data_IF_224727898540
#
_entry.id   IF_224727898540
#
_cell.length_a   1.000
_cell.length_b   1.000
_cell.length_c   1.000
_cell.angle_alpha   90.00
_cell.angle_beta   90.00
_cell.angle_gamma   90.00
#
_symmetry.space_group_name_H-M   'P 1'
#
loop_
_entity.id
_entity.type
_entity.pdbx_description
1 polymer ?
#
# COMPACT_ATOMS: atom_id res chain seq x y z
N UNK A 1 53.47 -6.58 7.53
CA UNK A 1 52.45 -6.12 8.40
C UNK A 1 51.24 -5.78 7.80
N UNK A 2 50.14 -6.65 7.28
CA UNK A 2 48.85 -6.97 6.72
C UNK A 2 47.70 -6.74 7.91
N UNK A 3 47.21 -5.71 8.34
CA UNK A 3 46.46 -5.85 8.99
C UNK A 3 44.80 -5.86 8.35
N UNK A 4 44.57 -7.14 9.11
CA UNK A 4 43.47 -8.39 8.53
C UNK A 4 42.22 -7.35 9.30
N UNK A 5 41.47 -6.55 8.48
CA UNK A 5 40.05 -6.34 8.54
C UNK A 5 38.87 -7.14 9.88
N UNK A 6 38.66 -6.47 10.70
CA UNK A 6 37.94 -7.14 11.77
C UNK A 6 36.17 -7.70 10.87
N UNK A 7 36.59 -9.37 10.78
CA UNK A 7 35.37 -10.15 10.85
C UNK A 7 33.91 -10.00 11.94
N UNK A 8 33.50 -8.76 11.93
CA UNK A 8 32.37 -8.62 12.92
C UNK A 8 30.89 -9.16 11.98
N UNK A 9 30.63 -10.65 12.20
CA UNK A 9 29.77 -11.20 11.59
C UNK A 9 28.14 -10.59 12.01
N UNK A 10 27.85 -9.33 11.55
CA UNK A 10 26.51 -9.44 12.02
C UNK A 10 25.85 -9.83 11.14
N UNK A 11 25.50 -11.22 11.95
CA UNK A 11 24.63 -12.43 10.69
C UNK A 11 22.87 -11.53 10.55
N UNK A 12 22.93 -11.98 8.93
CA UNK A 12 21.51 -11.63 8.81
C UNK A 12 19.99 -12.00 9.94
N UNK A 13 19.86 -11.32 10.45
CA UNK A 13 18.71 -11.83 11.04
C UNK A 13 17.68 -12.65 10.75
N UNK A 14 17.59 -13.82 11.51
CA UNK A 14 17.09 -15.41 10.62
C UNK A 14 15.65 -14.97 10.13
N UNK A 15 15.08 -15.97 10.07
CA UNK A 15 13.49 -16.01 9.83
C UNK A 15 12.54 -15.41 11.12
N UNK A 16 11.53 -14.96 10.10
CA UNK A 16 10.77 -14.61 11.43
C UNK A 16 10.09 -15.19 12.72
N UNK A 17 10.14 -16.79 12.55
CA UNK A 17 10.13 -17.99 13.19
C UNK A 17 11.14 -18.08 14.08
N UNK A 18 12.21 -17.83 13.35
CA UNK A 18 13.85 -17.98 14.48
C UNK A 18 13.32 -16.80 15.27
N UNK A 19 13.51 -15.94 14.72
CA UNK A 19 13.62 -14.63 15.55
C UNK A 19 12.49 -14.51 16.58
N UNK A 20 10.95 -15.21 16.43
CA UNK A 20 10.15 -15.31 17.29
C UNK A 20 9.84 -16.14 18.40
N UNK A 21 11.25 -17.78 18.18
CA UNK A 21 12.02 -18.58 19.05
C UNK A 21 12.51 -17.62 19.82
N UNK A 22 13.39 -17.29 19.66
CA UNK A 22 14.39 -16.16 20.40
C UNK A 22 13.79 -14.95 21.78
N UNK A 23 12.94 -14.53 20.96
CA UNK A 23 11.70 -12.82 21.35
C UNK A 23 11.54 -14.60 22.96
N UNK A 24 10.59 -15.37 22.36
CA UNK A 24 10.41 -16.51 23.61
C UNK A 24 11.37 -16.89 24.70
N UNK A 25 12.39 -17.21 24.07
CA UNK A 25 13.33 -17.48 25.08
C UNK A 25 14.19 -16.32 26.07
N UNK A 26 13.71 -15.29 25.95
CA UNK A 26 14.28 -13.87 26.32
C UNK A 26 14.76 -12.95 26.25
N UNK A 27 15.05 -13.20 24.74
CA UNK A 27 15.92 -12.32 23.60
C UNK A 27 15.15 -10.87 23.21
N UNK A 28 14.51 -10.44 24.01
CA UNK A 28 13.40 -9.35 23.84
C UNK A 28 13.88 -8.21 23.02
N UNK A 29 15.00 -8.10 22.99
CA UNK A 29 15.85 -6.65 22.08
C UNK A 29 15.60 -7.35 20.28
N UNK A 30 15.26 -8.72 20.59
CA UNK A 30 14.81 -8.83 18.57
C UNK A 30 13.95 -9.10 18.27
N UNK A 31 12.81 -8.38 19.00
CA UNK A 31 11.41 -8.10 18.79
C UNK A 31 11.01 -6.79 17.75
N UNK A 32 12.00 -5.56 18.04
CA UNK A 32 12.25 -4.55 17.65
C UNK A 32 12.85 -5.02 15.95
N UNK A 33 13.56 -5.89 15.67
CA UNK A 33 13.86 -6.33 14.26
C UNK A 33 12.17 -7.27 13.72
N UNK A 34 11.64 -7.80 14.31
CA UNK A 34 10.34 -8.10 13.78
C UNK A 34 9.31 -6.84 13.09
N UNK A 35 9.55 -5.83 14.16
CA UNK A 35 8.64 -4.58 13.77
C UNK A 35 9.27 -4.06 12.58
N UNK A 36 10.58 -3.69 12.77
CA UNK A 36 10.81 -3.16 11.47
C UNK A 36 11.13 -3.34 10.23
N UNK A 37 10.91 -4.66 10.46
CA UNK A 37 9.92 -6.07 9.10
C UNK A 37 9.14 -5.52 8.36
N UNK A 38 8.35 -5.81 9.56
CA UNK A 38 6.61 -5.61 9.36
C UNK A 38 5.87 -4.09 9.49
N UNK A 39 6.97 -3.05 10.02
CA UNK A 39 6.16 -1.90 10.10
C UNK A 39 4.95 -1.22 8.97
N UNK A 40 5.82 -1.70 7.65
CA UNK A 40 5.16 -0.73 6.07
C UNK A 40 3.62 -1.47 5.97
N UNK A 41 3.78 -3.01 6.29
CA UNK A 41 2.63 -3.94 6.06
C UNK A 41 1.27 -3.38 7.36
N UNK A 42 1.98 -3.70 8.47
CA UNK A 42 0.92 -3.25 9.42
C UNK A 42 0.32 -1.96 9.30
N UNK A 43 1.15 -0.99 9.14
CA UNK A 43 0.60 0.19 8.66
C UNK A 43 -0.31 0.67 8.33
N UNK A 44 -0.28 0.05 6.68
CA UNK A 44 -0.85 -0.06 5.49
C UNK A 44 -2.28 -1.09 5.63
N UNK A 45 -1.86 -2.11 6.10
CA UNK A 45 -3.46 -2.91 7.05
C UNK A 45 -4.18 -1.59 7.66
N UNK A 46 -3.54 -1.37 8.80
CA UNK A 46 -4.93 -0.33 9.43
C UNK A 46 -5.16 0.79 8.79
N UNK A 47 -4.36 1.57 8.21
CA UNK A 47 -4.60 2.90 7.38
C UNK A 47 -6.01 2.56 6.16
N UNK A 48 -5.64 1.03 5.57
CA UNK A 48 -6.91 0.87 5.02
C UNK A 48 -8.12 0.66 5.29
N UNK A 49 -8.17 0.38 6.69
CA UNK A 49 -9.67 0.52 7.52
C UNK A 49 -9.54 1.99 8.16
N UNK A 50 -9.01 2.88 8.68
CA UNK A 50 -8.86 3.86 9.77
C UNK A 50 -9.12 5.05 8.38
N UNK A 51 -8.66 4.98 7.42
CA UNK A 51 -8.57 6.08 6.39
C UNK A 51 -7.63 7.30 7.23
N UNK A 52 -7.00 7.31 8.39
CA UNK A 52 -6.04 8.13 8.79
C UNK A 52 -4.94 7.72 9.53
N UNK A 53 -3.98 8.69 9.39
CA UNK A 53 -2.51 8.50 9.49
C UNK A 53 -2.40 8.09 10.88
N UNK A 54 -2.65 9.07 12.08
CA UNK A 54 -2.23 9.30 13.38
C UNK A 54 -3.06 7.93 14.15
N UNK A 55 -4.38 7.51 13.31
CA UNK A 55 -5.26 6.33 14.22
C UNK A 55 -4.31 5.36 13.60
N UNK A 56 -3.56 4.80 12.69
CA UNK A 56 -2.70 3.97 12.42
C UNK A 56 -1.98 3.64 13.02
N UNK A 57 -1.09 4.57 13.24
CA UNK A 57 -0.22 4.77 14.05
C UNK A 57 -0.08 4.15 15.42
N UNK A 58 -1.47 4.82 15.88
CA UNK A 58 -1.92 3.94 17.00
C UNK A 58 -2.42 3.02 17.02
N UNK A 59 -2.99 2.10 16.39
CA UNK A 59 -3.25 1.02 16.14
C UNK A 59 -2.28 -0.06 15.94
N UNK A 60 -1.01 0.84 15.30
CA UNK A 60 -0.19 -0.49 14.95
C UNK A 60 0.46 -0.71 15.71
N UNK A 61 1.09 0.63 17.05
CA UNK A 61 1.29 0.37 18.06
C UNK A 61 0.74 -0.65 19.41
N UNK A 62 -0.61 -0.59 19.74
CA UNK A 62 -1.49 -1.43 19.84
C UNK A 62 -1.36 -3.08 19.69
N UNK A 63 -1.36 -3.23 18.23
CA UNK A 63 -1.06 -4.66 17.74
C UNK A 63 -0.12 -4.65 18.18
N UNK A 64 1.34 -3.92 18.23
CA UNK A 64 2.73 -4.83 18.93
C UNK A 64 2.59 -5.05 19.95
N UNK A 65 1.61 -3.93 20.96
CA UNK A 65 1.99 -4.78 22.37
C UNK A 65 1.21 -5.61 22.60
N UNK A 66 -0.16 -5.88 21.80
CA UNK A 66 -0.85 -7.34 21.86
C UNK A 66 -0.23 -8.63 21.20
N UNK A 67 0.89 -8.17 19.88
CA UNK A 67 1.45 -9.25 19.62
C UNK A 67 2.67 -9.93 20.67
N UNK A 68 2.92 -8.99 20.97
CA UNK A 68 3.92 -9.24 21.95
C UNK A 68 3.28 -9.88 23.11
N UNK A 69 2.66 -9.62 23.82
CA UNK A 69 1.71 -10.14 24.68
C UNK A 69 1.17 -11.83 24.35
N UNK A 70 0.94 -11.97 23.23
CA UNK A 70 0.51 -13.45 22.92
C UNK A 70 1.43 -13.98 21.81
N UNK A 71 2.71 -13.86 21.80
CA UNK A 71 3.87 -14.40 21.02
C UNK A 71 3.94 -15.48 21.58
N UNK A 72 4.16 -16.07 22.64
CA UNK A 72 4.35 -17.13 23.12
C UNK A 72 3.33 -18.42 22.85
N UNK A 73 1.88 -17.86 22.83
CA UNK A 73 0.99 -18.50 21.77
C UNK A 73 0.74 -18.36 20.92
N UNK A 74 2.13 -18.13 19.53
CA UNK A 74 1.82 -18.19 18.26
C UNK A 74 2.34 -19.49 17.84
N UNK A 75 1.34 -20.46 17.57
CA UNK A 75 1.86 -21.58 16.88
C UNK A 75 2.72 -22.15 15.59
N UNK A 76 2.67 -21.01 14.86
CA UNK A 76 3.39 -21.17 13.65
C UNK A 76 2.57 -21.69 12.35
N UNK A 77 1.33 -21.90 12.71
CA UNK A 77 0.05 -22.40 12.17
C UNK A 77 -0.06 -21.50 10.73
N UNK A 78 0.16 -20.18 10.72
CA UNK A 78 0.49 -19.02 9.90
C UNK A 78 1.56 -18.09 9.58
N UNK A 79 2.45 -17.89 8.68
CA UNK A 79 3.46 -17.03 8.42
C UNK A 79 3.28 -15.93 9.90
N UNK A 80 4.25 -15.34 10.54
CA UNK A 80 4.17 -14.30 11.20
C UNK A 80 3.19 -12.68 11.09
N UNK A 81 3.84 -12.64 10.06
CA UNK A 81 3.16 -11.37 9.03
C UNK A 81 1.99 -11.62 9.29
N UNK A 82 1.39 -12.56 8.52
CA UNK A 82 -0.19 -12.58 8.48
C UNK A 82 -0.82 -13.11 9.83
N UNK A 83 -0.38 -13.32 11.00
CA UNK A 83 -0.95 -13.31 12.14
C UNK A 83 -1.03 -11.73 12.62
N UNK A 84 0.07 -11.26 12.96
CA UNK A 84 0.52 -10.04 13.05
C UNK A 84 -0.62 -9.17 12.54
N UNK A 85 -0.55 -9.23 11.05
CA UNK A 85 -1.50 -8.16 10.42
C UNK A 85 -2.87 -8.57 10.96
N UNK A 86 -3.36 -9.80 10.92
CA UNK A 86 -4.70 -10.17 11.83
C UNK A 86 -5.00 -9.75 12.84
N UNK A 87 -4.22 -9.35 13.84
CA UNK A 87 -4.30 -8.57 15.13
C UNK A 87 -4.36 -6.95 14.77
N UNK A 88 -3.48 -6.42 13.90
CA UNK A 88 -4.09 -4.79 14.11
C UNK A 88 -4.94 -4.59 12.98
N UNK A 89 -5.64 -5.61 11.62
CA UNK A 89 -6.95 -5.21 11.18
C UNK A 89 -8.32 -5.16 12.29
N UNK A 90 -7.80 -6.03 13.54
CA UNK A 90 -9.31 -6.35 14.36
C UNK A 90 -8.81 -5.05 15.23
N UNK A 91 -8.04 -4.56 15.66
CA UNK A 91 -7.65 -3.35 16.23
C UNK A 91 -8.46 -2.07 15.43
N UNK A 92 -8.02 -2.34 14.05
CA UNK A 92 -8.57 -0.94 13.61
C UNK A 92 -10.01 -1.01 13.17
N UNK A 93 -10.50 -2.55 13.03
CA UNK A 93 -11.99 -2.42 12.59
C UNK A 93 -12.77 -2.20 14.30
N UNK A 94 -11.82 -2.69 15.38
CA UNK A 94 -12.57 -2.51 16.96
C UNK A 94 -12.51 -0.41 17.34
N UNK A 95 -11.53 -0.19 16.24
CA UNK A 95 -11.59 1.62 16.62
C UNK A 95 -12.50 1.46 15.40
N UNK A 96 -13.02 1.61 14.36
CA UNK A 96 -13.61 2.19 13.76
C UNK A 96 -14.99 2.36 14.23
N UNK A 97 -15.42 0.98 14.55
CA UNK A 97 -16.95 0.78 15.43
C UNK A 97 -17.01 1.33 16.00
N UNK A 98 -16.18 1.99 17.19
CA UNK A 98 -16.11 3.36 18.41
C UNK A 98 -16.48 4.33 18.06
N UNK A 99 -15.91 5.19 16.91
CA UNK A 99 -15.33 6.32 16.38
C UNK A 99 -17.44 6.53 15.49
N UNK A 100 -17.50 5.47 15.18
CA UNK A 100 -19.14 5.07 14.36
C UNK A 100 -20.15 5.48 15.10
N UNK A 101 -20.03 5.02 16.64
CA UNK A 101 -21.37 4.96 17.71
C UNK A 101 -21.26 6.33 18.30
N UNK A 102 -19.96 7.07 18.43
CA UNK A 102 -19.59 8.69 18.99
C UNK A 102 -19.92 9.76 18.53
N UNK A 103 -20.10 9.64 16.54
CA UNK A 103 -20.07 11.01 15.97
C UNK A 103 -21.37 10.65 15.34
N UNK A 104 -22.17 11.87 15.64
CA UNK A 104 -23.28 13.15 14.89
C UNK A 104 -22.28 13.95 13.97
N UNK A 105 -21.74 13.52 12.93
CA UNK A 105 -21.68 14.33 11.16
C UNK A 105 -20.22 15.52 11.91
N UNK A 106 -19.08 14.71 11.79
CA UNK A 106 -17.74 16.06 11.70
C UNK A 106 -17.30 15.14 10.56
N UNK A 107 -17.48 15.37 9.16
CA UNK A 107 -16.51 15.39 8.10
C UNK A 107 -15.77 16.21 7.80
N UNK A 108 -14.54 16.58 8.18
CA UNK A 108 -13.79 16.96 7.25
C UNK A 108 -12.46 16.39 7.35
N UNK A 109 -11.57 16.20 5.62
CA UNK A 109 -10.67 16.11 5.30
C UNK A 109 -9.00 16.46 6.27
N UNK A 110 -8.42 15.24 6.38
CA UNK A 110 -6.80 15.55 6.51
C UNK A 110 -6.27 15.17 5.82
N UNK A 111 -6.12 15.93 4.40
CA UNK A 111 -4.72 15.64 3.93
C UNK A 111 -3.52 15.26 4.32
N UNK A 112 -2.92 14.17 4.87
CA UNK A 112 -2.04 13.97 5.06
C UNK A 112 -0.50 13.67 4.42
N UNK A 113 0.42 14.38 3.76
CA UNK A 113 1.49 14.29 4.12
C UNK A 113 1.99 12.95 2.95
N UNK A 114 2.54 13.28 1.89
CA UNK A 114 3.58 12.37 1.30
C UNK A 114 4.79 11.99 1.96
N UNK A 115 5.09 10.76 1.96
CA UNK A 115 6.56 10.88 3.15
C UNK A 115 7.70 10.20 1.47
N UNK A 116 8.39 11.38 1.22
CA UNK A 116 9.05 11.15 -0.19
C UNK A 116 10.58 10.44 0.75
N UNK A 117 11.06 8.97 0.28
CA UNK A 117 12.28 8.99 0.12
C UNK A 117 13.00 8.43 -0.85
N UNK A 118 13.96 9.28 -0.83
CA UNK A 118 15.68 9.49 -2.30
C UNK A 118 15.92 8.01 -2.61
N UNK A 119 15.97 8.58 -4.34
CA UNK A 119 17.10 8.61 -4.74
C UNK A 119 17.02 8.10 -6.40
N UNK A 120 17.66 9.15 -7.38
CA UNK A 120 18.54 8.55 -8.91
C UNK A 120 17.27 9.10 -9.65
N UNK A 121 17.39 10.01 -10.62
CA UNK A 121 17.45 10.08 -12.10
C UNK A 121 15.57 11.39 -11.86
N UNK A 122 15.92 13.00 -12.77
CA UNK A 122 14.87 13.87 -12.36
C UNK A 122 13.41 13.44 -12.96
N UNK A 123 13.86 13.08 -14.74
CA UNK A 123 13.09 12.96 -15.37
C UNK A 123 11.74 11.81 -15.19
N UNK A 124 12.81 10.54 -14.27
CA UNK A 124 11.78 9.51 -14.53
C UNK A 124 11.03 9.26 -13.19
N UNK A 125 11.49 9.97 -12.22
CA UNK A 125 10.70 10.34 -11.27
C UNK A 125 9.64 11.43 -11.37
N UNK A 126 9.98 12.38 -12.07
CA UNK A 126 8.92 12.90 -12.24
C UNK A 126 6.83 12.14 -12.82
N UNK A 127 7.49 11.07 -13.46
CA UNK A 127 6.50 10.59 -14.53
C UNK A 127 5.82 9.40 -13.23
N UNK A 128 6.51 8.51 -12.44
CA UNK A 128 6.92 8.05 -11.59
C UNK A 128 5.85 8.26 -10.16
N UNK A 129 6.08 9.28 -9.81
CA UNK A 129 5.68 10.34 -9.18
C UNK A 129 4.04 10.56 -9.18
N UNK A 130 4.12 11.05 -10.41
CA UNK A 130 2.82 11.68 -11.14
C UNK A 130 1.92 10.16 -10.89
N UNK A 131 2.06 9.38 -11.77
CA UNK A 131 1.61 7.80 -11.46
C UNK A 131 1.14 7.25 -10.58
N UNK A 132 2.19 7.34 -9.30
CA UNK A 132 2.30 6.92 -8.06
C UNK A 132 0.90 8.06 -7.36
N UNK A 133 1.17 8.92 -7.55
CA UNK A 133 -0.44 9.92 -6.92
C UNK A 133 -1.80 9.90 -8.08
N UNK A 134 -1.65 9.45 -9.17
CA UNK A 134 -3.19 9.04 -9.43
C UNK A 134 -3.39 7.83 -9.29
N UNK A 135 -2.55 6.87 -9.08
CA UNK A 135 -3.04 5.63 -8.33
C UNK A 135 -3.48 5.34 -6.92
N UNK A 136 -2.77 6.26 -6.13
CA UNK A 136 -3.16 6.84 -4.50
C UNK A 136 -4.56 7.26 -4.84
N UNK A 137 -4.35 8.41 -5.47
CA UNK A 137 -5.93 9.02 -5.38
C UNK A 137 -6.76 8.13 -6.02
N UNK A 138 -7.11 7.62 -7.15
CA UNK A 138 -7.60 6.33 -7.16
C UNK A 138 -7.95 5.34 -6.32
N UNK A 139 -6.97 4.75 -5.55
CA UNK A 139 -7.34 3.96 -4.31
C UNK A 139 -8.23 4.58 -3.49
N UNK A 140 -7.71 5.56 -2.98
CA UNK A 140 -8.63 6.53 -1.54
C UNK A 140 -10.36 6.76 -2.08
N UNK A 141 -10.40 7.08 -3.60
CA UNK A 141 -12.03 6.79 -3.97
C UNK A 141 -13.13 5.48 -3.86
N UNK A 142 -11.68 4.69 -3.43
CA UNK A 142 -12.66 3.40 -3.06
C UNK A 142 -13.84 3.18 -1.62
N UNK A 143 -14.69 2.47 -1.61
CA UNK A 143 -15.59 2.84 -0.52
C UNK A 143 -14.84 1.55 0.94
N UNK A 144 -15.14 2.07 2.11
CA UNK A 144 -14.16 1.30 3.02
C UNK A 144 -14.01 -0.31 2.80
N UNK A 145 -14.86 -0.83 2.61
CA UNK A 145 -15.08 -2.55 1.74
C UNK A 145 -14.12 -2.93 0.96
N UNK A 146 -13.69 -2.11 -0.28
CA UNK A 146 -13.57 -2.22 -1.26
C UNK A 146 -12.03 -2.00 -1.06
N UNK A 147 -11.63 -0.89 -0.27
CA UNK A 147 -9.99 -0.40 0.27
C UNK A 147 -9.77 -1.58 0.62
N UNK A 148 -10.58 -2.10 2.07
CA UNK A 148 -9.70 -2.99 2.83
C UNK A 148 -9.12 -3.70 1.76
N UNK A 149 -10.17 -4.46 1.10
CA UNK A 149 -10.19 -6.09 0.59
C UNK A 149 -8.79 -5.88 -0.72
N UNK A 150 -9.08 -4.58 -0.96
CA UNK A 150 -7.73 -4.07 -2.40
C UNK A 150 -6.24 -3.88 -1.69
N UNK A 151 -6.18 -3.44 -0.65
CA UNK A 151 -4.99 -2.92 -0.06
C UNK A 151 -4.45 -4.75 0.45
N UNK A 152 -5.41 -5.35 1.05
CA UNK A 152 -4.87 -6.37 1.53
C UNK A 152 -4.47 -7.66 0.69
N UNK A 153 -5.49 -7.85 -0.28
CA UNK A 153 -5.48 -8.81 -1.44
C UNK A 153 -4.13 -8.23 -2.51
N UNK A 154 -4.18 -6.89 -3.19
CA UNK A 154 -3.41 -7.00 -3.95
C UNK A 154 -1.96 -6.06 -4.06
N UNK A 155 -2.14 -5.06 -2.40
CA UNK A 155 -0.73 -4.64 -2.27
C UNK A 155 0.03 -5.06 -1.14
N UNK A 156 -0.93 -6.02 0.10
CA UNK A 156 0.27 -6.92 0.68
C UNK A 156 0.36 -8.43 0.64
N UNK A 157 -0.83 -8.96 -0.49
CA UNK A 157 -0.72 -10.41 -1.40
C UNK A 157 -1.15 -11.51 -0.39
N UNK A 158 -2.06 -11.08 0.70
CA UNK A 158 -2.39 -11.67 1.74
C UNK A 158 -3.75 -12.69 1.03
N UNK A 159 -4.37 -13.93 0.85
CA UNK A 159 -4.15 -15.18 0.35
C UNK A 159 -6.51 -14.47 0.57
N UNK A 160 -7.21 -15.04 -0.37
CA UNK A 160 -8.40 -15.27 0.11
C UNK A 160 -8.72 -15.81 1.13
N UNK A 161 -8.83 -16.56 1.93
CA UNK A 161 -8.32 -17.32 3.07
C UNK A 161 -8.53 -16.24 4.15
N UNK A 162 -7.19 -16.09 4.16
CA UNK A 162 -6.57 -14.95 5.07
C UNK A 162 -7.40 -13.50 4.99
N UNK A 163 -7.24 -12.92 3.81
CA UNK A 163 -8.27 -11.69 4.12
C UNK A 163 -9.54 -11.97 4.62
N UNK A 164 -10.69 -12.68 4.21
CA UNK A 164 -11.66 -13.20 4.51
C UNK A 164 -11.94 -13.25 6.10
N UNK A 165 -10.62 -13.89 6.54
CA UNK A 165 -10.77 -14.48 8.40
C UNK A 165 -10.31 -12.97 8.89
N UNK A 166 -9.47 -11.72 8.13
CA UNK A 166 -9.08 -10.84 8.68
C UNK A 166 -10.51 -9.86 9.08
N UNK A 167 -10.91 -9.39 7.82
CA UNK A 167 -12.07 -9.12 7.59
C UNK A 167 -13.32 -9.38 8.27
N UNK A 168 -13.31 -10.49 8.60
CA UNK A 168 -15.08 -11.22 9.27
C UNK A 168 -15.76 -11.47 8.23
N UNK A 169 -15.50 -11.83 6.88
CA UNK A 169 -16.09 -11.93 5.88
C UNK A 169 -16.30 -13.12 5.10
N UNK A 170 -17.02 -13.52 3.95
CA UNK A 170 -16.92 -14.93 3.45
C UNK A 170 -15.58 -14.80 2.28
N UNK A 171 -15.19 -16.05 1.70
CA UNK A 171 -13.93 -15.74 0.48
C UNK A 171 -14.83 -14.94 -0.37
N UNK A 172 -15.80 -15.30 -0.89
CA UNK A 172 -16.45 -14.91 -2.01
C UNK A 172 -17.12 -13.72 -1.46
N UNK A 173 -17.08 -13.25 -0.67
CA UNK A 173 -17.27 -11.94 -0.76
C UNK A 173 -16.16 -10.89 -0.75
N UNK A 174 -14.87 -11.82 -0.98
CA UNK A 174 -13.74 -10.99 -0.75
C UNK A 174 -13.19 -11.06 -2.46
N UNK A 175 -13.40 -12.43 -3.27
CA UNK A 175 -13.95 -12.32 -4.62
C UNK A 175 -14.59 -11.06 -5.36
N UNK A 176 -15.56 -10.99 -4.76
CA UNK A 176 -16.60 -9.95 -5.49
C UNK A 176 -16.36 -9.03 -5.08
N UNK A 177 -15.98 -8.31 -3.72
CA UNK A 177 -15.02 -7.06 -3.31
C UNK A 177 -14.25 -6.49 -4.31
N UNK A 178 -13.16 -7.11 -4.27
CA UNK A 178 -11.82 -7.32 -5.55
C UNK A 178 -12.05 -7.08 -6.58
N UNK A 179 -12.59 -7.49 -7.03
CA UNK A 179 -13.34 -7.29 -8.71
C UNK A 179 -13.85 -5.93 -8.85
N UNK A 180 -14.45 -5.66 -7.59
CA UNK A 180 -15.61 -4.45 -8.24
C UNK A 180 -14.30 -2.98 -7.58
N UNK A 181 -13.50 -3.26 -6.52
CA UNK A 181 -12.45 -2.71 -6.45
C UNK A 181 -11.42 -2.10 -7.41
N UNK A 182 -10.99 -3.19 -7.93
CA UNK A 182 -10.22 -3.35 -9.50
C UNK A 182 -11.18 -2.49 -10.92
N UNK A 183 -12.10 -2.85 -10.91
CA UNK A 183 -13.37 -2.03 -11.86
C UNK A 183 -13.24 -0.03 -11.68
N UNK A 184 -13.74 -0.33 -10.29
CA UNK A 184 -13.55 1.17 -10.24
C UNK A 184 -12.05 1.75 -9.81
N UNK A 185 -11.30 1.14 -10.00
CA UNK A 185 -9.83 1.89 -9.98
C UNK A 185 -9.78 2.07 -11.41
N UNK A 186 -10.11 1.34 -12.24
CA UNK A 186 -9.75 1.49 -13.77
C UNK A 186 -10.85 2.45 -14.40
N UNK A 187 -11.64 2.82 -14.04
CA UNK A 187 -12.94 3.54 -14.23
C UNK A 187 -11.89 4.92 -13.57
N UNK A 188 -11.88 5.21 -12.40
CA UNK A 188 -11.39 6.64 -11.97
C UNK A 188 -9.77 7.10 -12.62
N UNK A 189 -8.94 6.05 -12.82
CA UNK A 189 -7.91 6.16 -13.73
C UNK A 189 -8.66 6.38 -15.35
N UNK A 190 -9.11 6.31 -15.97
CA UNK A 190 -10.07 6.44 -17.09
C UNK A 190 -10.24 7.95 -17.51
N UNK A 191 -11.01 8.24 -16.22
CA UNK A 191 -11.17 9.18 -15.87
C UNK A 191 -10.53 10.62 -15.39
N UNK A 192 -9.08 10.01 -15.03
CA UNK A 192 -8.17 11.11 -14.45
C UNK A 192 -7.44 11.58 -15.64
N UNK A 193 -7.04 10.57 -16.76
CA UNK A 193 -6.35 10.65 -17.60
C UNK A 193 -7.33 11.00 -19.18
N UNK A 194 -8.52 10.83 -19.03
CA UNK A 194 -9.30 11.87 -20.21
C UNK A 194 -9.35 13.16 -20.23
N UNK A 195 -8.73 13.83 -20.18
CA UNK A 195 -8.31 15.44 -19.89
C UNK A 195 -7.04 15.38 -20.40
N UNK A 196 -6.31 14.43 -21.00
CA UNK A 196 -5.11 14.25 -21.72
C UNK A 196 -4.80 13.81 -22.91
N UNK A 197 -6.18 12.79 -23.20
CA UNK A 197 -6.29 12.30 -23.97
C UNK A 197 -6.61 12.95 -25.77
N UNK A 198 -6.60 14.27 -25.51
CA UNK A 198 -6.67 14.67 -27.32
C UNK A 198 -5.06 14.50 -27.79
N UNK A 199 -4.22 14.87 -26.33
CA UNK A 199 -2.91 15.06 -26.92
C UNK A 199 -1.82 13.84 -27.44
N UNK A 200 -3.14 12.75 -26.92
CA UNK A 200 -2.31 11.66 -27.18
C UNK A 200 -1.76 11.70 -29.21
N UNK A 201 -2.52 12.21 -29.58
CA UNK A 201 -2.44 12.38 -31.24
C UNK A 201 -2.17 13.65 -31.67
N UNK A 202 -2.14 14.96 -31.29
CA UNK A 202 -1.77 15.81 -31.41
C UNK A 202 -0.96 16.25 -32.69
N UNK A 203 -1.40 17.17 -33.31
CA UNK A 203 -0.86 16.92 -35.17
C UNK A 203 0.02 18.13 -34.96
N UNK A 204 0.85 18.43 -34.42
CA UNK A 204 1.89 19.29 -34.21
C UNK A 204 1.91 20.41 -35.47
N UNK A 205 2.16 21.77 -35.95
CA UNK A 205 2.73 22.90 -36.84
C UNK A 205 3.42 22.19 -37.59
N UNK A 206 4.63 21.49 -37.20
CA UNK A 206 5.72 21.39 -38.39
C UNK A 206 5.46 20.30 -38.77
N UNK A 207 4.19 19.46 -39.01
CA UNK A 207 3.45 17.90 -39.46
C UNK A 207 2.61 18.92 -40.31
N UNK A 208 2.02 19.51 -39.88
CA UNK A 208 0.90 20.62 -40.50
C UNK A 208 1.85 21.34 -41.95
N UNK A 209 2.81 22.08 -41.60
CA UNK A 209 3.91 22.62 -42.68
C UNK A 209 4.61 22.23 -43.79
N UNK A 210 4.65 20.76 -43.14
CA UNK A 210 5.40 19.71 -44.22
C UNK A 210 4.47 19.14 -44.88
N UNK A 211 3.12 18.73 -44.79
CA UNK A 211 2.03 18.44 -45.28
C UNK A 211 1.22 19.72 -46.70
N UNK A 212 1.21 21.09 -46.29
CA UNK A 212 0.70 21.70 -46.67
C UNK A 212 2.28 22.45 -47.68
N UNK A 213 3.23 22.22 -47.88
CA UNK A 213 4.52 22.23 -48.49
C UNK A 213 4.04 21.07 -49.44
N UNK A 214 3.68 19.98 -49.47
CA UNK A 214 3.74 18.60 -49.88
C UNK A 214 2.79 18.42 -50.72
N UNK A 215 1.60 19.84 -50.89
CA UNK A 215 1.03 19.55 -51.33
C UNK A 215 0.33 20.62 -52.01
N UNK A 216 0.76 21.79 -52.18
CA UNK A 216 1.61 22.85 -53.29
C UNK A 216 2.82 22.35 -54.01
N UNK A 217 3.27 21.80 -53.66
CA UNK A 217 4.46 21.09 -54.57
C UNK A 217 3.50 20.49 -55.78
N UNK A 218 2.30 19.64 -55.51
CA UNK A 218 1.49 18.92 -55.92
C UNK A 218 0.69 19.52 -57.51
N UNK A 219 0.26 20.75 -56.99
CA UNK A 219 -0.54 21.55 -57.29
C UNK A 219 0.11 22.27 -58.53
N UNK A 220 1.67 22.71 -58.31
CA UNK A 220 2.38 23.82 -58.80
C UNK A 220 3.04 22.59 -60.26
N UNK A 221 2.59 21.21 -60.24
CA UNK A 221 3.38 20.68 -61.12
C UNK A 221 2.14 20.34 -62.22
N UNK A 222 2.24 21.08 -63.41
CA UNK A 222 1.13 20.89 -64.19
C UNK A 222 1.31 19.01 -65.09
#
# INVERSE_FOLDING_TARGET
>A
MAVNPPQSGVGEPGSDEEIVRRVCAGEEALFEVLMRRHNQRVYRAARAILRNDVEAEDVMQDAYVRAYEHLRNFEGRSRFSTWLTRIAVYEALARRRRSQRLEPLAALQEEGLMATSSSSNPEQQLSDVEIRALLEKAVETLSDDFHAVFVLRAIEGMSGAETAECLGVSEDVVKTRLSRARRRLREALLESIEPSLPAVYEFHLSRCDRVVAAVLRRIETP
#
